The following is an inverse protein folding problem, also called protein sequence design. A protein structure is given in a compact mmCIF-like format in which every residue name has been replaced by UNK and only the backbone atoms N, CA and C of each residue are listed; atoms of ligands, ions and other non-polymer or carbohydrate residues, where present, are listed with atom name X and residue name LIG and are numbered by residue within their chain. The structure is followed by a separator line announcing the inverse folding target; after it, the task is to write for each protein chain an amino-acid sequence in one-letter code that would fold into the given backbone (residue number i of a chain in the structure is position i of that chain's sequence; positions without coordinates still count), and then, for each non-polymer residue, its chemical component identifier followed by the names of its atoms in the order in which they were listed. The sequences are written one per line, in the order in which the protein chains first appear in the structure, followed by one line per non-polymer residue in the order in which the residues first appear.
data_IF_909187412708
#
_entry.id   IF_909187412708
#
_cell.length_a   1.000
_cell.length_b   1.000
_cell.length_c   1.000
_cell.angle_alpha   90.00
_cell.angle_beta   90.00
_cell.angle_gamma   90.00
#
_symmetry.space_group_name_H-M   'P 1'
#
loop_
_entity.id
_entity.type
_entity.pdbx_description
1 polymer ?
#
# COMPACT_ATOMS: atom_id res chain seq x y z
N UNK A 1 0.92 20.06 21.03
CA UNK A 1 1.59 19.42 20.18
C UNK A 1 2.13 19.98 18.80
N UNK A 2 3.88 19.36 18.44
CA UNK A 2 3.76 20.46 17.38
C UNK A 2 3.22 19.52 16.31
N UNK A 3 3.06 20.21 15.00
CA UNK A 3 2.84 19.92 13.50
C UNK A 3 3.65 18.14 13.64
N UNK A 4 4.64 18.27 13.86
CA UNK A 4 5.63 17.20 13.31
C UNK A 4 5.33 15.56 13.93
N UNK A 5 4.87 15.71 14.92
CA UNK A 5 4.58 14.65 15.95
C UNK A 5 3.04 14.25 16.04
N UNK A 6 2.12 15.32 15.48
CA UNK A 6 0.73 15.19 15.00
C UNK A 6 0.72 14.31 13.56
N UNK A 7 1.36 15.04 12.70
CA UNK A 7 1.84 13.89 11.44
C UNK A 7 2.70 12.92 11.98
N UNK A 8 3.05 12.39 12.72
CA UNK A 8 4.12 11.48 13.21
C UNK A 8 2.96 10.49 13.46
N UNK A 9 2.39 10.56 14.50
CA UNK A 9 1.25 10.28 14.87
C UNK A 9 0.03 9.61 13.75
N UNK A 10 -0.51 10.42 12.92
CA UNK A 10 -1.44 9.82 11.71
C UNK A 10 -0.85 9.30 10.46
N UNK A 11 0.46 9.33 10.81
CA UNK A 11 1.13 8.45 9.46
C UNK A 11 1.10 6.72 10.41
N UNK A 12 1.71 6.47 11.66
CA UNK A 12 1.66 5.13 12.22
C UNK A 12 -0.38 4.99 11.97
N UNK A 13 -0.90 5.65 12.42
CA UNK A 13 -2.20 5.27 12.96
C UNK A 13 -3.06 5.22 11.22
N UNK A 14 -2.06 5.67 10.28
CA UNK A 14 -3.19 5.60 8.62
C UNK A 14 -2.34 4.72 8.27
N UNK A 15 -1.45 4.16 8.74
CA UNK A 15 -0.49 3.37 8.03
C UNK A 15 -0.83 1.71 8.16
N UNK A 16 -1.04 1.45 9.64
CA UNK A 16 -1.51 0.06 10.17
C UNK A 16 -3.00 0.14 10.00
N UNK A 17 -4.23 1.20 9.96
CA UNK A 17 -5.65 1.14 9.76
C UNK A 17 -5.90 0.53 8.69
N UNK A 18 -4.63 1.27 7.63
CA UNK A 18 -5.13 1.20 6.05
C UNK A 18 -4.44 -0.68 5.72
N UNK A 19 -3.16 -1.16 6.65
CA UNK A 19 -3.12 -2.38 6.06
C UNK A 19 -4.20 -3.54 6.66
N UNK A 20 -4.86 -2.92 7.68
CA UNK A 20 -6.67 -4.10 7.70
C UNK A 20 -7.40 -3.79 6.73
N UNK A 21 -7.34 -2.43 6.26
CA UNK A 21 -8.52 -2.40 4.99
C UNK A 21 -8.21 -2.97 3.77
N UNK A 22 -6.76 -2.97 3.21
CA UNK A 22 -6.03 -3.57 1.81
C UNK A 22 -6.28 -5.28 2.72
N UNK A 23 -5.90 -5.51 3.69
CA UNK A 23 -5.97 -7.34 3.70
C UNK A 23 -6.71 -7.77 3.78
N UNK A 24 -8.37 -7.13 3.85
CA UNK A 24 -9.46 -7.12 4.00
C UNK A 24 -9.99 -7.21 2.24
N UNK A 25 -9.25 -5.97 1.56
CA UNK A 25 -10.01 -5.68 0.08
C UNK A 25 -9.42 -6.81 -0.43
N UNK A 26 -7.87 -6.92 -0.11
CA UNK A 26 -7.38 -8.46 -0.78
C UNK A 26 -7.92 -9.92 -0.89
N UNK A 27 -8.32 -10.00 0.24
CA UNK A 27 -8.88 -11.39 0.89
C UNK A 27 -10.16 -11.64 -0.25
N UNK A 28 -11.29 -10.40 -0.69
CA UNK A 28 -12.35 -11.05 -0.96
C UNK A 28 -12.56 -9.88 -2.07
N UNK A 29 -11.93 -9.03 -2.33
CA UNK A 29 -12.56 -8.61 -3.89
C UNK A 29 -11.24 -8.16 -4.67
N UNK A 30 -9.72 -8.90 -4.66
CA UNK A 30 -8.83 -9.01 -5.50
C UNK A 30 -8.57 -9.58 -6.47
N UNK A 31 -8.85 -9.78 -7.68
CA UNK A 31 -8.81 -10.37 -8.79
C UNK A 31 -7.37 -11.09 -8.69
N UNK A 32 -6.52 -10.75 -8.01
CA UNK A 32 -4.95 -11.38 -8.37
C UNK A 32 -5.22 -12.17 -7.30
N UNK A 33 -5.82 -12.52 -6.39
CA UNK A 33 -6.02 -13.65 -5.21
C UNK A 33 -7.78 -14.19 -5.04
N UNK A 34 -7.52 -15.40 -6.08
CA UNK A 34 -8.74 -15.93 -6.45
C UNK A 34 -9.02 -17.37 -5.43
N UNK A 35 -8.23 -17.36 -4.11
CA UNK A 35 -7.94 -18.57 -3.44
C UNK A 35 -8.16 -17.70 -2.10
N UNK A 36 -8.76 -16.58 -2.38
CA UNK A 36 -8.90 -15.62 -1.07
C UNK A 36 -7.99 -16.10 -0.01
N UNK A 37 -7.10 -15.91 0.25
CA UNK A 37 -5.59 -16.20 0.85
C UNK A 37 -5.53 -15.02 1.89
N UNK A 38 -5.15 -14.99 3.30
CA UNK A 38 -4.20 -13.81 3.43
C UNK A 38 -3.09 -13.91 3.15
N UNK A 39 -2.65 -12.69 2.94
CA UNK A 39 -1.88 -12.03 1.81
C UNK A 39 -1.57 -10.44 2.47
N UNK A 40 -0.38 -10.34 2.95
CA UNK A 40 0.24 -9.68 3.73
C UNK A 40 0.06 -8.12 2.17
N UNK A 41 -0.73 -7.40 2.65
CA UNK A 41 -0.12 -5.99 1.43
C UNK A 41 0.62 -5.30 1.08
N UNK A 42 1.09 -4.31 -0.17
CA UNK A 42 2.47 -3.13 0.05
C UNK A 42 3.25 -4.39 0.20
N UNK A 43 4.51 -3.42 -0.01
CA UNK A 43 5.69 -4.17 -0.16
C UNK A 43 6.56 -4.29 1.24
N UNK A 44 6.42 -3.91 2.26
CA UNK A 44 6.77 -3.93 3.65
C UNK A 44 6.54 -5.14 4.23
N UNK A 45 7.25 -5.55 5.03
CA UNK A 45 6.99 -7.19 5.86
C UNK A 45 5.78 -6.73 6.85
N UNK A 46 6.27 -5.31 8.03
CA UNK A 46 5.21 -5.16 8.74
C UNK A 46 3.85 -5.20 8.74
N UNK A 47 2.64 -5.26 9.04
CA UNK A 47 1.49 -4.93 9.55
C UNK A 47 1.21 -3.07 9.21
N UNK A 48 1.77 -2.50 7.96
CA UNK A 48 1.60 -1.28 7.85
C UNK A 48 1.36 -0.72 6.15
N UNK A 49 0.60 -0.12 5.51
CA UNK A 49 1.03 0.35 4.22
C UNK A 49 0.81 1.90 4.20
N UNK A 50 2.32 2.24 4.07
CA UNK A 50 2.75 3.73 3.93
C UNK A 50 1.82 4.84 3.16
N UNK A 51 1.64 4.21 2.22
CA UNK A 51 0.49 5.06 1.37
C UNK A 51 -0.86 5.52 1.92
N UNK A 52 -1.56 5.06 3.00
CA UNK A 52 -2.72 5.26 3.83
C UNK A 52 -2.15 6.08 4.96
N UNK A 53 -1.03 6.15 5.25
CA UNK A 53 -0.24 6.98 6.30
C UNK A 53 -0.28 8.50 5.70
N UNK A 54 0.41 8.54 4.42
CA UNK A 54 0.15 9.62 3.77
C UNK A 54 -0.96 10.21 3.08
N UNK A 55 -1.73 9.59 2.90
CA UNK A 55 -3.03 9.64 2.79
C UNK A 55 -3.70 10.33 4.08
N UNK A 56 -3.47 9.48 5.05
CA UNK A 56 -4.22 10.46 6.41
C UNK A 56 -4.10 12.30 6.62
N UNK A 57 -2.73 11.71 6.61
CA UNK A 57 -1.52 13.21 6.71
C UNK A 57 -2.21 14.22 5.79
N UNK A 58 -2.66 14.21 4.36
CA UNK A 58 -2.98 14.95 3.37
C UNK A 58 -4.03 15.04 3.78
N UNK A 59 -5.05 14.09 4.61
CA UNK A 59 -6.72 14.63 4.22
C UNK A 59 -6.43 15.41 5.88
N UNK A 60 -5.82 15.33 6.93
CA UNK A 60 -6.02 15.69 8.02
C UNK A 60 -5.34 17.77 7.73
N UNK A 61 -4.37 18.00 6.84
CA UNK A 61 -3.63 19.27 6.73
C UNK A 61 -4.46 19.65 5.66
N UNK A 62 -5.39 18.80 4.73
CA UNK A 62 -6.57 19.79 3.78
C UNK A 62 -7.58 20.54 4.86
N UNK A 63 -8.12 19.05 5.60
CA UNK A 63 -9.02 20.01 6.51
C UNK A 63 -8.88 20.64 7.65
N UNK A 64 -7.45 20.89 8.21
CA UNK A 64 -6.57 21.65 9.15
C UNK A 64 -6.69 22.87 8.15
N UNK A 65 -6.74 22.86 6.81
CA UNK A 65 -6.41 24.30 6.49
C UNK A 65 -7.89 24.95 6.00
N UNK A 66 -8.92 23.93 5.81
CA UNK A 66 -10.00 24.56 5.47
C UNK A 66 -10.79 25.04 6.50
N UNK A 67 -10.41 24.82 7.95
CA UNK A 67 -11.12 25.18 9.08
C UNK A 67 -10.48 26.47 9.47
N UNK A 68 -8.99 26.61 9.29
CA UNK A 68 -8.01 27.69 9.62
C UNK A 68 -8.67 28.81 8.55
N UNK A 69 -9.18 28.53 7.20
CA UNK A 69 -9.17 29.42 6.14
C UNK A 69 -10.93 30.01 6.05
N UNK A 70 -11.78 29.26 6.74
CA UNK A 70 -13.36 29.18 6.81
C UNK A 70 -14.04 28.50 6.07
N UNK A 71 -13.21 28.06 5.02
CA UNK A 71 -13.80 27.10 3.78
C UNK A 71 -14.75 25.91 4.05
N UNK A 72 -14.78 25.62 5.91
CA UNK A 72 -15.36 24.65 5.74
C UNK A 72 -16.85 25.11 6.69
N UNK A 73 -16.92 26.59 6.31
CA UNK A 73 -18.08 27.11 6.82
C UNK A 73 -19.40 27.57 5.88
N UNK A 74 -18.74 27.32 4.61
CA UNK A 74 -19.70 27.53 2.93
C UNK A 74 -19.82 26.08 2.04
N UNK A 75 -20.96 25.83 1.85
CA UNK A 75 -21.17 25.05 1.15
C UNK A 75 -19.93 24.24 -0.19
N UNK A 76 -19.81 25.88 -1.09
CA UNK A 76 -19.17 26.02 -1.88
C UNK A 76 -17.67 25.66 -0.96
N UNK A 77 -17.04 26.24 -0.06
CA UNK A 77 -15.93 25.87 0.59
C UNK A 77 -15.52 24.05 0.73
N UNK A 78 -17.12 23.68 1.06
CA UNK A 78 -16.81 22.28 1.31
C UNK A 78 -16.49 21.20 0.18
N UNK A 79 -17.31 21.29 -1.13
CA UNK A 79 -17.39 21.54 -2.32
C UNK A 79 -15.90 21.37 -2.63
N UNK A 80 -15.41 22.25 -3.04
CA UNK A 80 -13.76 22.28 -3.01
C UNK A 80 -13.06 21.50 -2.35
N UNK A 81 -13.24 21.93 -0.85
CA UNK A 81 -12.50 20.82 0.38
C UNK A 81 -12.48 19.46 -0.40
N UNK A 82 -13.32 18.95 -0.49
CA UNK A 82 -13.58 17.76 -1.48
C UNK A 82 -12.81 17.07 -2.36
N UNK A 83 -13.55 18.18 -3.29
CA UNK A 83 -12.50 17.84 -4.59
C UNK A 83 -11.26 17.99 -4.42
N UNK A 84 -10.27 18.81 -3.39
CA UNK A 84 -9.00 18.92 -3.19
C UNK A 84 -8.50 17.35 -2.67
N UNK A 85 -8.75 17.19 -1.73
CA UNK A 85 -8.79 15.57 -1.08
C UNK A 85 -9.08 14.54 -2.05
N UNK A 86 -10.18 14.81 -2.96
CA UNK A 86 -10.13 13.52 -4.08
C UNK A 86 -9.03 13.59 -4.88
N UNK A 87 -8.82 14.76 -5.34
CA UNK A 87 -7.33 15.04 -6.42
C UNK A 87 -6.44 15.14 -5.86
N UNK A 88 -6.12 15.34 -4.14
CA UNK A 88 -4.56 14.67 -3.78
C UNK A 88 -4.85 13.47 -3.39
N UNK A 89 -5.57 12.50 -3.02
CA UNK A 89 -5.59 11.17 -2.97
C UNK A 89 -5.14 10.44 -4.32
N UNK A 90 -5.80 10.36 -5.51
CA UNK A 90 -5.71 10.09 -6.54
C UNK A 90 -4.06 10.77 -6.85
N UNK A 91 -3.82 11.91 -6.94
CA UNK A 91 -2.23 12.00 -7.00
C UNK A 91 -1.23 11.27 -6.28
N UNK A 92 -1.33 11.39 -5.05
CA UNK A 92 -0.61 10.09 -4.11
C UNK A 92 -0.56 8.41 -4.48
N UNK A 93 -1.63 8.23 -5.08
CA UNK A 93 -1.42 7.05 -5.16
C UNK A 93 -0.56 6.73 -6.93
N UNK A 94 -1.37 7.94 -7.45
CA UNK A 94 -0.33 7.90 -8.81
C UNK A 94 0.88 7.96 -8.83
N UNK A 95 1.47 8.82 -8.11
CA UNK A 95 2.49 8.92 -7.88
C UNK A 95 3.87 7.87 -7.18
N UNK A 96 2.66 7.20 -6.06
CA UNK A 96 3.37 6.38 -5.30
C UNK A 96 4.10 5.15 -6.98
N UNK A 97 2.47 4.86 -7.48
CA UNK A 97 2.42 3.64 -8.32
C UNK A 97 3.51 4.07 -9.46
N UNK A 98 3.84 5.21 -10.19
CA UNK A 98 4.74 5.48 -10.91
C UNK A 98 6.47 5.70 -10.69
N UNK A 99 6.61 5.83 -9.26
CA UNK A 99 8.22 5.76 -8.90
C UNK A 99 7.94 4.27 -9.00
N UNK A 100 7.33 3.41 -8.02
CA UNK A 100 7.71 1.98 -8.29
C UNK A 100 7.90 1.40 -9.47
N UNK A 101 6.96 1.77 -10.54
CA UNK A 101 7.09 1.46 -11.48
C UNK A 101 8.44 1.63 -12.12
N UNK A 102 8.52 2.73 -12.32
CA UNK A 102 9.98 3.53 -12.96
C UNK A 102 11.19 3.03 -12.34
N UNK A 103 11.38 3.55 -10.79
CA UNK A 103 12.35 2.99 -10.22
C UNK A 103 12.85 1.67 -10.11
N UNK A 104 11.79 0.65 -10.02
CA UNK A 104 11.83 -0.44 -9.09
C UNK A 104 11.16 -1.79 -10.51
N UNK A 105 10.76 -1.23 -11.30
CA UNK A 105 9.75 -2.03 -12.10
C UNK A 105 8.95 -2.93 -11.70
N UNK A 106 8.31 -2.35 -10.89
CA UNK A 106 7.34 -2.78 -10.29
C UNK A 106 6.21 -2.43 -9.89
N UNK A 107 4.89 -3.36 -9.71
CA UNK A 107 3.83 -3.01 -10.29
C UNK A 107 3.08 -3.41 -9.05
N UNK A 108 2.30 -2.88 -7.91
CA UNK A 108 1.76 -3.07 -6.97
C UNK A 108 0.47 -3.40 -7.20
N UNK A 109 0.18 -2.90 -7.92
CA UNK A 109 -1.79 -2.98 -7.98
C UNK A 109 -1.94 -2.83 -9.78
N UNK A 110 -2.80 -3.48 -10.53
CA UNK A 110 -2.83 -3.17 -11.61
C UNK A 110 -4.30 -2.95 -12.45
N UNK A 111 -4.73 -1.84 -12.79
CA UNK A 111 -5.89 -1.47 -13.35
C UNK A 111 -6.22 -1.58 -14.86
N UNK A 112 -4.85 -1.93 -15.54
CA UNK A 112 -5.00 -2.07 -16.67
C UNK A 112 -6.27 -2.44 -17.74
N UNK A 113 -7.39 -3.22 -16.98
CA UNK A 113 -8.00 -3.41 -17.29
C UNK A 113 -9.66 -2.95 -16.91
N UNK A 114 -9.47 -1.80 -16.50
CA UNK A 114 -10.83 -0.81 -15.95
C UNK A 114 -10.23 0.11 -17.08
N UNK A 115 -11.76 0.87 -17.10
CA UNK A 115 -12.06 1.53 -17.89
C UNK A 115 -11.58 3.10 -17.21
N UNK A 116 -11.13 3.75 -18.56
CA UNK A 116 -10.51 5.30 -18.30
C UNK A 116 -9.18 5.00 -16.86
N UNK A 117 -8.43 4.01 -17.07
CA UNK A 117 -6.99 3.95 -16.58
C UNK A 117 -5.76 4.89 -17.34
N UNK A 118 -5.06 5.55 -15.98
CA UNK A 118 -3.89 5.73 -17.03
C UNK A 118 -2.98 5.04 -16.39
N UNK A 119 -2.00 4.62 -17.27
CA UNK A 119 -1.11 3.55 -17.22
C UNK A 119 -1.01 2.48 -16.54
N UNK A 120 -2.51 2.08 -15.86
CA UNK A 120 -2.94 1.13 -15.09
C UNK A 120 -2.78 1.47 -13.29
N UNK A 121 -2.15 2.54 -13.30
CA UNK A 121 -2.13 2.97 -12.14
C UNK A 121 -3.03 3.81 -11.23
N UNK A 122 -3.89 4.21 -12.25
CA UNK A 122 -5.01 5.36 -11.82
C UNK A 122 -6.37 5.17 -12.29
N UNK A 123 -7.33 4.79 -11.93
CA UNK A 123 -8.74 4.83 -12.78
C UNK A 123 -9.55 6.00 -12.28
N UNK A 124 -10.63 6.29 -12.77
CA UNK A 124 -12.00 6.73 -12.48
C UNK A 124 -12.96 5.89 -11.34
N UNK A 125 -12.36 4.89 -11.36
CA UNK A 125 -13.64 3.75 -10.41
C UNK A 125 -12.87 4.36 -8.88
N UNK A 126 -11.60 3.89 -8.66
CA UNK A 126 -10.56 3.76 -7.72
C UNK A 126 -10.21 5.37 -7.28
N UNK A 127 -10.78 6.17 -8.24
CA UNK A 127 -10.45 7.87 -7.62
C UNK A 127 -11.89 8.10 -6.89
N UNK A 128 -12.75 7.49 -7.29
CA UNK A 128 -14.78 7.67 -6.89
C UNK A 128 -14.15 6.96 -5.26
N UNK A 129 -13.43 6.02 -5.26
CA UNK A 129 -13.66 5.46 -3.73
C UNK A 129 -12.51 6.09 -2.76
N UNK A 130 -11.40 7.23 -3.52
CA UNK A 130 -10.32 7.63 -2.86
C UNK A 130 -11.57 8.73 -2.55
N UNK A 131 -12.31 9.47 -3.54
CA UNK A 131 -13.47 10.56 -2.64
C UNK A 131 -14.38 10.49 -1.50
N UNK A 132 -14.90 8.99 -2.07
CA UNK A 132 -15.83 8.74 -0.70
C UNK A 132 -15.24 8.20 0.52
N UNK A 133 -14.13 7.41 0.57
CA UNK A 133 -13.23 7.75 1.75
C UNK A 133 -12.81 9.15 2.53
N UNK A 134 -12.07 9.98 1.20
CA UNK A 134 -12.21 11.63 2.09
C UNK A 134 -13.12 11.68 2.09
N UNK A 135 -14.84 11.99 1.97
CA UNK A 135 -15.95 12.17 2.59
C UNK A 135 -16.24 11.33 4.41
N UNK A 136 -16.07 10.08 3.72
CA UNK A 136 -16.35 9.26 5.34
C UNK A 136 -15.15 10.05 6.38
N UNK A 137 -13.64 9.86 5.77
CA UNK A 137 -12.74 10.83 6.76
C UNK A 137 -13.20 11.81 7.36
N UNK A 138 -13.74 12.77 6.16
CA UNK A 138 -14.05 14.35 7.25
C UNK A 138 -14.73 14.44 7.66
N UNK A 139 -16.63 13.82 7.25
CA UNK A 139 -17.70 13.41 8.46
C UNK A 139 -17.89 12.75 9.73
N UNK A 140 -16.89 11.56 9.71
CA UNK A 140 -17.25 10.69 10.40
C UNK A 140 -15.76 10.28 11.37
N UNK A 141 -14.53 10.39 10.37
CA UNK A 141 -13.12 10.23 11.30
C UNK A 141 -12.76 11.29 11.96
N UNK A 142 -12.65 12.40 11.41
CA UNK A 142 -11.99 13.92 11.50
C UNK A 142 -12.30 14.26 13.00
N UNK A 143 -13.17 14.32 13.38
CA UNK A 143 -13.57 14.52 14.80
C UNK A 143 -13.03 13.22 15.64
N UNK A 144 -13.32 12.29 15.07
CA UNK A 144 -12.31 11.10 16.33
C UNK A 144 -10.53 11.48 16.14
N UNK A 145 -10.04 11.64 15.05
CA UNK A 145 -8.61 12.16 15.19
C UNK A 145 -8.39 13.57 15.94
N UNK A 146 -9.25 13.85 15.47
CA UNK A 146 -9.13 15.69 16.72
C UNK A 146 -9.07 15.24 18.39
N UNK A 147 -9.81 14.40 18.49
CA UNK A 147 -10.08 13.33 20.16
C UNK A 147 -8.77 12.87 20.33
N UNK A 148 -8.31 11.96 19.48
CA UNK A 148 -7.50 11.05 19.74
C UNK A 148 -5.29 11.84 19.61
N UNK A 149 -5.23 12.89 18.90
CA UNK A 149 -4.69 13.85 19.08
C UNK A 149 -4.34 15.29 20.66
N UNK A 150 -5.97 15.33 20.75
CA UNK A 150 -5.94 15.95 22.06
C UNK A 150 -5.52 15.00 23.22
N UNK A 151 -6.28 13.45 23.37
CA UNK A 151 -5.59 12.51 24.10
C UNK A 151 -3.90 12.41 24.43
N UNK A 152 -3.26 12.58 22.96
CA UNK A 152 -2.18 12.33 22.55
C UNK A 152 -1.35 13.51 23.32
N UNK A 153 -1.62 14.73 23.49
CA UNK A 153 -1.14 16.42 23.82
C UNK A 153 -0.96 15.94 25.17
N UNK A 154 -2.15 15.48 26.04
CA UNK A 154 -2.08 15.29 27.29
C UNK A 154 -1.46 13.98 27.69
N UNK A 155 -1.05 13.06 27.14
CA UNK A 155 -0.43 11.51 27.32
C UNK A 155 1.10 11.39 26.79
N UNK A 156 1.48 12.61 26.39
CA UNK A 156 3.04 12.41 25.06
C UNK A 156 4.17 11.26 25.51
N UNK A 157 3.91 10.57 27.25
CA UNK A 157 4.60 9.60 27.16
C UNK A 157 4.57 8.97 26.06
N UNK A 158 2.86 8.48 25.40
CA UNK A 158 2.97 7.71 24.18
C UNK A 158 3.68 7.92 22.43
N UNK A 159 4.40 9.10 22.62
CA UNK A 159 5.42 9.25 22.00
C UNK A 159 6.38 8.30 21.80
N UNK A 160 7.10 7.67 22.85
CA UNK A 160 7.75 6.67 22.36
C UNK A 160 7.13 5.39 21.74
N UNK A 161 5.62 4.96 21.55
CA UNK A 161 5.58 3.68 20.98
C UNK A 161 5.28 4.40 19.51
N UNK A 162 5.21 5.88 19.01
CA UNK A 162 5.09 5.87 17.70
C UNK A 162 6.89 6.46 17.38
N UNK A 163 7.87 6.49 18.34
CA UNK A 163 9.19 6.24 18.14
C UNK A 163 9.77 5.43 17.73
N UNK A 164 9.04 4.01 18.74
CA UNK A 164 9.68 2.35 18.60
C UNK A 164 8.80 2.01 17.15
N UNK A 165 7.31 2.41 16.42
CA UNK A 165 7.04 2.03 15.59
C UNK A 165 8.50 2.97 14.38
N UNK A 166 8.28 3.66 14.27
CA UNK A 166 9.44 4.31 13.03
C UNK A 166 10.68 3.85 13.49
N UNK A 167 11.44 3.31 14.41
CA UNK A 167 12.64 2.64 14.44
C UNK A 167 12.03 1.18 13.36
N UNK A 168 11.22 0.33 14.09
CA UNK A 168 10.90 -0.94 13.50
C UNK A 168 10.48 -0.16 11.54
N UNK A 169 9.67 0.68 11.78
CA UNK A 169 9.44 1.01 9.85
C UNK A 169 10.53 1.05 9.47
N UNK A 170 11.76 1.79 9.52
CA UNK A 170 12.76 2.24 9.01
C UNK A 170 13.86 1.26 8.67
N UNK A 171 13.48 -0.09 9.67
CA UNK A 171 14.31 -1.28 9.29
C UNK A 171 13.87 -1.72 8.37
N UNK A 172 12.29 -2.53 8.54
CA UNK A 172 11.83 -2.41 7.22
C UNK A 172 11.92 -1.94 5.99
N UNK A 173 11.66 -1.03 6.06
CA UNK A 173 12.01 0.06 4.42
C UNK A 173 13.14 -0.50 4.11
N UNK A 174 13.97 -0.53 4.62
CA UNK A 174 15.89 -0.65 4.00
C UNK A 174 15.85 -2.67 4.07
N UNK A 175 15.32 -3.06 4.48
CA UNK A 175 15.36 -4.66 4.48
C UNK A 175 14.64 -4.73 3.01
N UNK A 176 13.29 -4.28 3.35
CA UNK A 176 12.28 -4.32 1.92
C UNK A 176 13.10 -3.26 0.76
N UNK A 177 13.42 -2.80 0.91
CA UNK A 177 14.24 -2.04 -0.72
C UNK A 177 14.97 -2.89 -1.16
N UNK A 178 16.10 -3.48 0.22
CA UNK A 178 17.25 -4.72 -0.30
C UNK A 178 16.40 -6.05 -1.16
N UNK A 179 15.30 -5.87 -0.91
CA UNK A 179 14.33 -7.07 -1.96
C UNK A 179 13.96 -6.32 -2.78
N UNK A 180 13.20 -5.36 -3.03
CA UNK A 180 13.04 -4.63 -4.03
C UNK A 180 14.18 -4.35 -5.26
N UNK A 181 15.76 -4.62 -4.63
CA UNK A 181 16.66 -4.32 -5.64
C UNK A 181 16.79 -5.35 -6.57
N UNK A 182 16.83 -6.43 -5.88
CA UNK A 182 16.89 -7.68 -6.52
C UNK A 182 16.01 -8.16 -7.24
N UNK A 183 14.46 -7.96 -7.00
CA UNK A 183 13.28 -7.91 -8.00
C UNK A 183 13.75 -6.93 -9.17
N UNK A 184 14.44 -5.57 -9.10
CA UNK A 184 14.46 -5.24 -10.26
C UNK A 184 15.38 -5.55 -11.15
N UNK A 185 16.66 -6.13 -10.32
CA UNK A 185 17.59 -7.42 -11.04
C UNK A 185 16.92 -7.73 -11.83
N UNK A 186 16.52 -8.58 -11.72
CA UNK A 186 16.14 -9.69 -12.36
C UNK A 186 14.99 -9.18 -13.40
N UNK A 187 13.96 -8.13 -12.92
CA UNK A 187 13.43 -7.65 -13.83
C UNK A 187 13.81 -7.06 -15.32
N UNK A 188 14.86 -5.60 -15.20
CA UNK A 188 16.13 -5.33 -15.97
C UNK A 188 16.71 -6.60 -17.00
N UNK A 189 17.00 -7.88 -15.98
CA UNK A 189 18.03 -8.79 -16.69
C UNK A 189 16.48 -9.71 -17.58
N UNK A 190 15.57 -9.49 -17.74
CA UNK A 190 14.59 -10.59 -18.64
C UNK A 190 13.63 -9.49 -18.99
N UNK A 191 13.78 -8.19 -19.34
CA UNK A 191 13.14 -7.51 -19.35
C UNK A 191 11.58 -7.41 -19.62
N UNK A 192 11.33 -7.75 -17.64
CA UNK A 192 9.60 -7.46 -17.38
C UNK A 192 9.32 -6.80 -16.34
N UNK A 193 8.23 -6.87 -16.02
CA UNK A 193 7.54 -6.18 -15.31
C UNK A 193 6.58 -7.07 -14.11
N UNK A 194 7.21 -6.95 -12.82
CA UNK A 194 7.27 -7.37 -11.49
C UNK A 194 5.43 -7.22 -11.27
N UNK A 195 4.52 -8.25 -11.52
CA UNK A 195 3.43 -8.08 -10.71
C UNK A 195 3.34 -8.34 -9.17
N UNK A 196 3.77 -7.29 -8.57
CA UNK A 196 3.54 -7.58 -7.40
C UNK A 196 2.67 -8.77 -6.60
N UNK A 197 1.78 -8.37 -6.35
CA UNK A 197 0.16 -9.06 -5.91
C UNK A 197 0.12 -10.29 -6.56
N UNK A 198 0.37 -10.65 -8.02
CA UNK A 198 0.62 -12.26 -8.17
C UNK A 198 1.29 -12.85 -7.88
N UNK A 199 2.70 -12.16 -7.56
CA UNK A 199 4.15 -12.96 -7.22
C UNK A 199 4.29 -13.74 -6.11
N UNK A 200 3.01 -12.51 -4.93
CA UNK A 200 3.14 -12.84 -3.58
C UNK A 200 1.75 -14.26 -3.49
N UNK A 201 0.73 -14.18 -4.70
CA UNK A 201 -0.49 -15.24 -4.50
C UNK A 201 0.35 -16.56 -5.17
N UNK A 202 1.30 -16.51 -5.47
CA UNK A 202 1.51 -17.75 -6.43
C UNK A 202 2.67 -18.00 -5.14
N UNK A 203 3.37 -16.89 -4.50
CA UNK A 203 3.87 -17.64 -3.71
C UNK A 203 3.84 -18.33 -2.35
N UNK A 204 2.49 -17.89 -1.85
CA UNK A 204 1.77 -18.16 -1.03
C UNK A 204 0.58 -19.81 -1.23
N UNK A 205 0.82 -20.21 -2.99
CA UNK A 205 0.03 -21.42 -3.09
C UNK A 205 0.59 -22.23 -3.04
N UNK A 206 2.51 -22.01 -3.25
CA UNK A 206 3.40 -22.93 -3.24
C UNK A 206 3.74 -23.03 -2.29
N UNK A 207 3.47 -22.20 -0.92
CA UNK A 207 3.97 -22.65 0.60
C UNK A 207 2.82 -23.57 0.83
N UNK A 208 1.68 -22.96 0.86
CA UNK A 208 0.43 -23.95 1.08
C UNK A 208 0.25 -25.26 0.32
N UNK A 209 0.98 -25.73 -0.86
CA UNK A 209 1.51 -26.80 -1.32
C UNK A 209 2.06 -27.63 -0.72
N UNK A 210 3.26 -27.03 0.10
CA UNK A 210 4.27 -27.35 0.49
C UNK A 210 4.04 -27.60 1.98
N UNK A 211 3.21 -26.85 2.55
CA UNK A 211 2.87 -26.97 4.50
C UNK A 211 1.52 -28.42 4.47
N UNK A 212 1.12 -29.03 3.05
CA UNK A 212 0.59 -30.24 3.48
C UNK A 212 1.41 -31.32 3.81
N UNK A 213 2.73 -30.75 4.12
CA UNK A 213 4.10 -31.73 5.07
C UNK A 213 4.72 -31.00 6.01
N UNK A 214 4.56 -29.92 6.51
CA UNK A 214 4.95 -29.09 7.88
C UNK A 214 4.71 -27.60 8.02
N UNK A 215 4.39 -27.62 9.58
CA UNK A 215 3.60 -26.78 10.44
C UNK A 215 4.15 -25.33 10.10
N UNK A 216 3.41 -24.21 10.16
CA UNK A 216 3.22 -23.01 10.60
C UNK A 216 4.73 -22.50 10.66
N UNK A 217 5.37 -21.62 9.48
CA UNK A 217 6.21 -21.00 9.69
C UNK A 217 6.47 -19.78 9.63
N UNK A 218 6.80 -18.38 10.60
CA UNK A 218 6.59 -17.07 10.23
C UNK A 218 7.30 -16.96 8.48
N UNK A 219 6.74 -15.94 8.38
CA UNK A 219 7.45 -15.04 7.05
C UNK A 219 8.94 -15.12 6.83
N UNK A 220 9.56 -14.89 8.18
CA UNK A 220 10.78 -14.80 8.01
C UNK A 220 12.22 -16.03 7.53
N UNK A 221 11.70 -16.21 6.00
CA UNK A 221 13.20 -17.56 5.69
C UNK A 221 13.27 -17.07 4.43
N UNK A 222 14.53 -16.59 4.67
CA UNK A 222 15.92 -16.32 3.78
C UNK A 222 15.54 -15.90 2.30
N UNK A 223 16.15 -14.75 1.96
CA UNK A 223 16.41 -14.41 0.17
C UNK A 223 15.85 -15.46 -1.10
N UNK A 224 17.10 -16.06 -0.08
CA UNK A 224 17.21 -17.87 -1.10
C UNK A 224 15.78 -18.11 -1.68
N UNK A 225 14.73 -18.55 -1.24
CA UNK A 225 13.71 -19.10 -1.31
C UNK A 225 12.78 -18.15 -2.32
N UNK A 226 13.04 -16.79 -2.54
CA UNK A 226 12.28 -15.64 -3.18
C UNK A 226 13.48 -16.05 -4.33
N UNK A 227 13.97 -16.05 -4.35
CA UNK A 227 15.42 -15.99 -5.58
C UNK A 227 14.99 -17.74 -6.56
N UNK A 228 14.99 -18.62 -5.74
CA UNK A 228 14.83 -19.83 -5.74
C UNK A 228 13.53 -20.28 -6.78
N UNK A 229 12.28 -19.31 -6.50
CA UNK A 229 10.77 -19.57 -7.08
C UNK A 229 11.11 -18.78 -7.94
N UNK A 230 11.55 -17.94 -7.79
CA UNK A 230 11.35 -16.61 -9.65
C UNK A 230 12.55 -17.33 -10.63
N UNK A 231 13.22 -18.23 -10.24
CA UNK A 231 13.77 -19.09 -11.09
C UNK A 231 13.32 -20.20 -11.46
N UNK A 232 12.37 -20.98 -11.01
CA UNK A 232 11.72 -22.28 -11.15
C UNK A 232 10.70 -21.44 -12.35
N UNK A 233 9.75 -20.67 -11.71
CA UNK A 233 9.00 -20.13 -12.47
C UNK A 233 9.15 -19.73 -13.92
N UNK A 234 10.61 -18.72 -13.95
CA UNK A 234 11.29 -18.50 -15.60
C UNK A 234 11.55 -19.99 -16.30
N UNK A 235 12.16 -20.75 -15.47
CA UNK A 235 12.16 -22.05 -16.40
C UNK A 235 10.98 -22.80 -17.01
N UNK A 236 10.32 -22.92 -15.85
CA UNK A 236 9.00 -23.24 -16.29
C UNK A 236 8.41 -22.60 -17.62
N UNK A 237 8.33 -20.95 -17.66
CA UNK A 237 7.79 -20.26 -18.92
C UNK A 237 8.76 -19.99 -20.01
N UNK A 238 10.12 -20.51 -19.83
CA UNK A 238 10.56 -20.47 -20.79
C UNK A 238 10.59 -22.52 -21.63
N UNK A 239 9.98 -23.22 -20.87
CA UNK A 239 9.79 -24.53 -21.02
C UNK A 239 8.01 -24.33 -22.02
N UNK A 240 7.48 -23.58 -21.40
CA UNK A 240 6.07 -23.08 -22.40
C UNK A 240 6.65 -22.63 -23.44
N UNK A 241 7.45 -21.31 -23.42
CA UNK A 241 7.55 -20.86 -24.94
C UNK A 241 8.49 -21.55 -25.67
N UNK A 242 9.40 -22.73 -25.25
CA UNK A 242 9.70 -23.87 -26.07
C UNK A 242 8.93 -24.71 -26.53
N UNK A 243 7.98 -25.12 -26.02
CA UNK A 243 6.66 -26.17 -26.69
C UNK A 243 5.82 -25.36 -27.78
N UNK A 244 5.36 -23.89 -27.43
CA UNK A 244 4.38 -22.97 -28.43
C UNK A 244 5.71 -22.36 -29.37
N UNK A 245 6.74 -22.43 -29.54
CA UNK A 245 7.58 -22.61 -30.88
C UNK A 245 7.92 -23.55 -31.78
N UNK A 246 7.89 -24.51 -30.99
CA UNK A 246 7.60 -25.95 -32.11
C UNK A 246 6.64 -26.51 -32.51
N UNK A 247 5.58 -25.62 -32.25
CA UNK A 247 4.32 -25.99 -33.10
C UNK A 247 4.03 -24.73 -33.88
#
# INVERSE_FOLDING_TARGET
MSMFLTLAYLFFIGSVLGWCLELVFRRFFSSANPEHKWINPGFCVGPYVPLYGFGLCILYLLAHVGQVTGMDRSTGGKALMFLCMAVSMTAIEYIAGILLLKLMKLRLWDYSQLWGNIQGLICPLFSAIWALMGAVYYFFVHPYILSALDWLSNNLAFSFVIGFFFGVFVIDVVYSSHLLAKLKEYADENDVIVKWEHLKAEIRSAQDRAANRAYFVFAFRSDRALVEHLNEAHAALEKIRHRVKNH
#
